data_IF_721461696446
#
_entry.id   IF_721461696446
#
_cell.length_a   1.000
_cell.length_b   1.000
_cell.length_c   1.000
_cell.angle_alpha   90.00
_cell.angle_beta   90.00
_cell.angle_gamma   90.00
#
_symmetry.space_group_name_H-M   'P 1'
#
loop_
_entity.id
_entity.type
_entity.pdbx_description
1 polymer ?
#
# COMPACT_ATOMS: atom_id res chain seq x y z
N UNK A 1 -11.35 -21.78 7.69
CA UNK A 1 -12.45 -22.15 6.98
C UNK A 1 -13.91 -22.30 6.45
N UNK A 2 -13.36 -20.58 6.39
CA UNK A 2 -14.36 -19.83 5.38
C UNK A 2 -13.69 -20.50 3.54
N UNK A 3 -12.60 -20.72 3.26
CA UNK A 3 -12.17 -21.05 1.79
C UNK A 3 -12.78 -22.49 1.54
N UNK A 4 -12.88 -23.28 2.40
CA UNK A 4 -13.13 -24.53 1.80
C UNK A 4 -15.06 -25.09 2.22
N UNK A 5 -15.22 -23.88 2.41
CA UNK A 5 -16.83 -24.01 2.38
C UNK A 5 -17.47 -22.85 0.33
N UNK A 6 -16.54 -22.34 -0.03
CA UNK A 6 -16.54 -21.60 -1.31
C UNK A 6 -16.74 -22.66 -2.64
N UNK A 7 -15.63 -23.76 -1.97
CA UNK A 7 -15.35 -24.80 -3.11
C UNK A 7 -16.54 -25.58 -3.70
N UNK A 8 -17.02 -26.15 -2.32
CA UNK A 8 -18.47 -27.24 -2.49
C UNK A 8 -20.05 -26.05 -3.18
N UNK A 9 -19.74 -24.69 -3.18
CA UNK A 9 -20.87 -23.95 -3.92
C UNK A 9 -20.55 -23.52 -4.95
N UNK A 10 -19.51 -23.33 -5.92
CA UNK A 10 -19.19 -23.08 -6.51
C UNK A 10 -19.20 -24.27 -8.24
N UNK A 11 -19.13 -25.52 -7.73
CA UNK A 11 -19.73 -26.30 -8.74
C UNK A 11 -21.50 -26.63 -9.24
N UNK A 12 -22.28 -25.76 -8.39
CA UNK A 12 -23.38 -26.08 -8.86
C UNK A 12 -23.99 -24.57 -9.46
N UNK A 13 -22.70 -23.43 -9.36
CA UNK A 13 -23.19 -22.27 -10.23
C UNK A 13 -22.96 -22.08 -11.81
N UNK A 14 -21.92 -23.52 -12.08
CA UNK A 14 -21.82 -23.01 -13.67
C UNK A 14 -21.66 -24.23 -14.20
N UNK A 15 -22.34 -24.14 -15.66
CA UNK A 15 -22.79 -25.20 -16.61
C UNK A 15 -21.70 -25.06 -17.93
N UNK A 16 -21.84 -26.45 -18.58
CA UNK A 16 -21.56 -26.28 -20.20
C UNK A 16 -22.37 -25.38 -21.14
N UNK A 17 -21.70 -25.01 -21.75
CA UNK A 17 -21.92 -23.66 -22.94
C UNK A 17 -23.28 -24.58 -23.97
N UNK A 18 -24.18 -24.04 -24.57
CA UNK A 18 -25.20 -24.62 -25.17
C UNK A 18 -24.59 -24.70 -26.82
N UNK A 19 -24.83 -25.66 -27.70
CA UNK A 19 -24.93 -25.55 -29.40
C UNK A 19 -25.11 -24.03 -29.61
N UNK A 20 -25.77 -23.52 -29.17
CA UNK A 20 -26.24 -21.92 -29.46
C UNK A 20 -25.39 -20.78 -29.18
N UNK A 21 -24.81 -20.88 -27.83
CA UNK A 21 -23.65 -20.28 -27.62
C UNK A 21 -22.76 -20.49 -27.99
N UNK A 22 -22.13 -21.60 -28.11
CA UNK A 22 -20.85 -21.78 -29.19
C UNK A 22 -20.98 -21.04 -30.20
N UNK A 23 -22.30 -21.12 -30.84
CA UNK A 23 -22.52 -20.45 -32.41
C UNK A 23 -22.15 -18.99 -31.84
N UNK A 24 -23.01 -18.69 -31.15
CA UNK A 24 -22.74 -16.87 -30.87
C UNK A 24 -21.08 -16.57 -30.77
N UNK A 25 -20.65 -16.97 -29.97
CA UNK A 25 -19.12 -16.60 -29.36
C UNK A 25 -18.52 -16.88 -30.69
N UNK A 26 -18.44 -18.19 -31.39
CA UNK A 26 -17.68 -18.22 -32.83
C UNK A 26 -17.85 -16.92 -33.36
N UNK A 27 -18.91 -16.79 -33.85
CA UNK A 27 -19.90 -15.49 -35.01
C UNK A 27 -19.33 -14.06 -34.47
N UNK A 28 -18.94 -14.12 -32.92
CA UNK A 28 -18.52 -12.67 -32.09
C UNK A 28 -17.27 -12.83 -31.97
N UNK A 29 -16.15 -13.75 -33.11
CA UNK A 29 -14.94 -13.72 -32.92
C UNK A 29 -14.05 -14.14 -31.79
N UNK A 30 -14.74 -15.60 -31.31
CA UNK A 30 -14.31 -15.44 -29.75
C UNK A 30 -13.71 -17.01 -30.20
N UNK A 31 -12.65 -17.68 -29.52
CA UNK A 31 -12.13 -18.63 -29.41
C UNK A 31 -11.82 -19.28 -27.91
N UNK A 32 -11.37 -20.65 -28.05
CA UNK A 32 -10.70 -21.33 -27.33
C UNK A 32 -9.58 -22.46 -27.72
N UNK A 33 -9.27 -22.83 -26.33
CA UNK A 33 -7.74 -24.15 -26.59
C UNK A 33 -8.97 -25.11 -26.72
N UNK A 34 -9.97 -25.61 -25.68
CA UNK A 34 -11.01 -26.12 -25.18
C UNK A 34 -12.08 -25.81 -25.05
N UNK A 35 -13.67 -25.66 -25.73
CA UNK A 35 -14.69 -25.03 -25.29
C UNK A 35 -15.41 -25.82 -23.92
N UNK A 36 -14.56 -26.94 -23.88
CA UNK A 36 -15.25 -27.88 -23.13
C UNK A 36 -14.91 -27.64 -21.50
N UNK A 37 -14.00 -26.59 -21.42
CA UNK A 37 -13.17 -25.85 -20.35
C UNK A 37 -13.98 -24.81 -19.76
N UNK A 38 -14.79 -24.08 -20.41
CA UNK A 38 -15.42 -22.90 -20.71
C UNK A 38 -17.17 -23.25 -20.16
N UNK A 39 -16.90 -22.52 -18.76
CA UNK A 39 -18.30 -22.92 -18.08
C UNK A 39 -18.77 -21.34 -17.90
N UNK A 40 -20.24 -21.68 -17.58
CA UNK A 40 -20.95 -20.68 -17.89
C UNK A 40 -21.78 -20.28 -16.41
N UNK A 41 -22.28 -19.01 -15.92
CA UNK A 41 -23.74 -19.61 -15.13
C UNK A 41 -25.05 -19.20 -16.12
N UNK A 42 -26.34 -19.30 -15.07
CA UNK A 42 -27.49 -19.49 -16.12
C UNK A 42 -28.07 -17.90 -16.68
N UNK A 43 -27.20 -16.94 -16.15
CA UNK A 43 -27.85 -15.28 -16.44
C UNK A 43 -26.39 -15.15 -17.76
N UNK A 44 -25.40 -15.92 -17.94
CA UNK A 44 -24.58 -15.75 -19.38
C UNK A 44 -25.27 -15.35 -20.71
N UNK A 45 -25.11 -14.77 -21.28
CA UNK A 45 -25.84 -13.74 -22.43
C UNK A 45 -24.28 -13.97 -23.29
N UNK A 46 -23.99 -14.72 -24.51
CA UNK A 46 -22.72 -14.88 -25.22
C UNK A 46 -22.72 -13.65 -26.20
N UNK A 47 -23.69 -12.80 -26.49
CA UNK A 47 -24.28 -11.88 -26.86
C UNK A 47 -23.10 -10.30 -26.86
N UNK A 48 -23.00 -10.37 -25.49
CA UNK A 48 -21.63 -9.56 -24.73
C UNK A 48 -20.36 -9.91 -24.38
N UNK A 49 -19.96 -10.72 -25.43
CA UNK A 49 -18.67 -11.94 -25.19
C UNK A 49 -18.20 -11.31 -26.54
N UNK A 50 -17.20 -10.48 -27.32
CA UNK A 50 -16.41 -10.70 -28.60
C UNK A 50 -15.16 -10.28 -28.63
N UNK A 51 -14.37 -10.85 -29.55
CA UNK A 51 -12.98 -11.18 -29.72
C UNK A 51 -12.36 -11.49 -28.71
N UNK A 52 -12.87 -12.48 -27.74
CA UNK A 52 -12.03 -13.04 -26.72
C UNK A 52 -11.31 -14.41 -26.69
N UNK A 53 -10.37 -14.48 -26.38
CA UNK A 53 -9.55 -16.01 -26.11
C UNK A 53 -9.90 -16.94 -25.06
N UNK A 54 -9.83 -17.96 -24.73
CA UNK A 54 -9.87 -18.68 -23.69
C UNK A 54 -9.23 -19.71 -23.30
N UNK A 55 -7.86 -19.99 -22.51
CA UNK A 55 -7.57 -20.93 -22.52
C UNK A 55 -7.69 -21.37 -20.48
N UNK A 56 -7.05 -22.71 -20.42
CA UNK A 56 -7.53 -23.38 -19.41
C UNK A 56 -8.82 -23.58 -18.67
N UNK A 57 -9.19 -23.25 -17.94
CA UNK A 57 -10.04 -23.41 -16.97
C UNK A 57 -11.38 -22.16 -16.52
N UNK A 58 -12.06 -21.68 -17.50
CA UNK A 58 -12.95 -20.25 -17.18
C UNK A 58 -13.92 -20.76 -16.73
N UNK A 59 -14.50 -19.61 -16.24
CA UNK A 59 -15.87 -19.74 -15.59
C UNK A 59 -15.99 -18.38 -15.42
N UNK A 60 -17.40 -17.72 -16.46
CA UNK A 60 -17.98 -16.68 -17.16
C UNK A 60 -19.43 -17.18 -15.68
N UNK A 61 -19.10 -15.35 -14.79
CA UNK A 61 -20.49 -15.16 -14.18
C UNK A 61 -21.81 -14.23 -15.29
N UNK A 62 -22.78 -13.88 -15.31
CA UNK A 62 -23.97 -13.27 -15.15
C UNK A 62 -23.00 -11.89 -16.11
N UNK A 63 -23.73 -11.67 -17.41
CA UNK A 63 -23.03 -10.49 -17.64
C UNK A 63 -24.38 -9.47 -18.52
N UNK A 64 -24.03 -8.34 -19.31
CA UNK A 64 -25.17 -7.41 -19.92
C UNK A 64 -25.88 -6.74 -19.05
N UNK A 65 -25.33 -6.37 -17.82
CA UNK A 65 -25.29 -5.48 -16.89
C UNK A 65 -25.29 -4.16 -17.61
N UNK A 66 -25.95 -3.07 -17.06
CA UNK A 66 -25.78 -1.83 -17.09
C UNK A 66 -24.56 -1.57 -16.29
N UNK A 67 -23.11 -0.67 -16.81
CA UNK A 67 -22.12 -0.26 -16.02
C UNK A 67 -21.92 1.17 -16.41
N UNK A 68 -21.95 2.22 -15.71
CA UNK A 68 -21.87 3.50 -16.24
C UNK A 68 -20.76 3.90 -15.29
N UNK A 69 -20.26 5.01 -16.60
CA UNK A 69 -19.00 5.18 -16.80
C UNK A 69 -18.78 6.68 -16.35
N UNK A 70 -17.79 7.12 -16.15
CA UNK A 70 -17.35 8.46 -16.23
C UNK A 70 -17.92 9.57 -17.15
N UNK A 71 -18.41 10.43 -17.72
CA UNK A 71 -19.01 11.60 -18.64
C UNK A 71 -20.51 10.99 -18.99
N UNK A 72 -20.97 10.35 -18.56
CA UNK A 72 -22.48 9.71 -18.49
C UNK A 72 -22.68 8.53 -19.38
N UNK A 73 -21.66 7.88 -20.09
CA UNK A 73 -21.35 6.58 -20.76
C UNK A 73 -22.02 5.63 -20.17
N UNK A 74 -22.72 4.65 -20.95
CA UNK A 74 -23.24 3.40 -20.33
C UNK A 74 -23.06 2.14 -21.12
N UNK A 75 -22.27 1.35 -20.52
CA UNK A 75 -22.04 0.28 -20.90
C UNK A 75 -21.83 -1.00 -20.70
N UNK A 76 -22.36 -2.23 -21.53
CA UNK A 76 -22.82 -3.20 -21.04
C UNK A 76 -21.52 -4.49 -20.38
N UNK A 77 -22.06 -5.00 -19.05
CA UNK A 77 -21.03 -5.92 -18.95
C UNK A 77 -21.03 -7.08 -19.38
N UNK A 78 -19.53 -7.30 -19.59
CA UNK A 78 -19.37 -8.60 -20.46
C UNK A 78 -17.79 -7.99 -20.78
N UNK A 79 -17.20 -9.10 -21.62
CA UNK A 79 -15.63 -9.44 -22.44
C UNK A 79 -15.25 -9.28 -23.50
N UNK A 80 -14.56 -7.80 -23.90
CA UNK A 80 -14.24 -7.41 -25.49
C UNK A 80 -12.85 -7.37 -25.36
N UNK A 81 -12.61 -7.94 -26.44
CA UNK A 81 -11.07 -8.39 -26.82
C UNK A 81 -9.79 -8.12 -25.29
N UNK A 82 -10.69 -9.36 -25.47
CA UNK A 82 -9.30 -9.96 -24.03
C UNK A 82 -9.06 -11.17 -24.38
N UNK A 83 -8.08 -11.85 -23.69
CA UNK A 83 -7.46 -13.26 -23.45
C UNK A 83 -7.19 -13.52 -21.60
N UNK A 84 -8.20 -14.55 -21.63
CA UNK A 84 -8.07 -15.23 -20.08
C UNK A 84 -7.86 -16.65 -20.09
N UNK A 85 -6.74 -16.90 -19.14
CA UNK A 85 -6.18 -17.93 -19.05
C UNK A 85 -6.41 -18.43 -17.81
N UNK A 86 -7.40 -19.14 -17.37
CA UNK A 86 -7.74 -20.26 -15.85
C UNK A 86 -8.21 -19.01 -14.62
N UNK A 87 -9.29 -18.24 -15.34
CA UNK A 87 -10.04 -17.39 -14.61
C UNK A 87 -11.34 -17.49 -14.15
N UNK A 88 -11.87 -16.93 -13.27
CA UNK A 88 -12.94 -17.12 -12.82
C UNK A 88 -14.05 -15.40 -12.89
N UNK A 89 -14.93 -15.21 -13.52
CA UNK A 89 -15.11 -14.02 -13.48
C UNK A 89 -16.64 -14.00 -13.28
N UNK A 90 -16.62 -13.00 -11.83
CA UNK A 90 -18.06 -13.07 -11.24
C UNK A 90 -18.85 -12.21 -11.67
N UNK A 91 -20.01 -11.97 -11.71
CA UNK A 91 -21.34 -11.31 -12.24
C UNK A 91 -21.28 -9.98 -12.43
N UNK A 92 -21.68 -9.30 -13.95
CA UNK A 92 -21.89 -8.14 -14.25
C UNK A 92 -20.67 -7.27 -14.13
N UNK A 93 -19.24 -8.22 -14.39
CA UNK A 93 -17.74 -7.85 -14.64
C UNK A 93 -17.82 -7.09 -16.27
N UNK A 94 -17.07 -6.34 -15.97
CA UNK A 94 -16.80 -5.59 -17.58
C UNK A 94 -15.16 -5.98 -17.82
N UNK A 95 -14.91 -6.25 -18.80
CA UNK A 95 -13.55 -6.35 -18.79
C UNK A 95 -12.95 -6.19 -20.73
N UNK A 96 -12.03 -5.31 -20.62
CA UNK A 96 -12.32 -5.28 -22.17
C UNK A 96 -10.83 -4.19 -22.42
N UNK A 97 -10.47 -4.55 -24.15
CA UNK A 97 -8.94 -4.21 -23.98
C UNK A 97 -7.98 -4.69 -23.42
N UNK A 98 -8.00 -5.68 -23.30
CA UNK A 98 -6.31 -6.34 -22.41
C UNK A 98 -5.15 -6.42 -23.46
N UNK A 99 -4.48 -5.98 -23.52
CA UNK A 99 -3.11 -5.98 -24.12
C UNK A 99 -2.73 -7.26 -24.62
N UNK A 100 -2.12 -7.75 -23.10
CA UNK A 100 -1.56 -9.47 -23.34
C UNK A 100 -3.03 -10.46 -22.88
N UNK A 101 -3.07 -10.44 -21.79
CA UNK A 101 -3.93 -11.48 -21.09
C UNK A 101 -3.88 -11.10 -19.54
N UNK A 102 -5.11 -11.73 -18.82
CA UNK A 102 -5.37 -12.17 -17.84
C UNK A 102 -5.38 -13.98 -16.98
N UNK A 103 -4.02 -13.85 -16.17
CA UNK A 103 -4.20 -15.28 -15.87
C UNK A 103 -3.77 -15.61 -14.14
N UNK A 104 -4.64 -16.78 -14.10
CA UNK A 104 -5.05 -17.37 -12.86
C UNK A 104 -5.45 -15.98 -11.72
N UNK A 105 -6.36 -15.59 -12.11
CA UNK A 105 -7.42 -14.43 -11.35
C UNK A 105 -8.62 -14.43 -11.47
N UNK A 106 -8.83 -14.50 -10.47
CA UNK A 106 -10.72 -14.28 -9.63
C UNK A 106 -11.32 -13.12 -9.32
N UNK A 107 -12.09 -12.62 -10.42
CA UNK A 107 -12.49 -11.56 -9.91
C UNK A 107 -13.94 -11.53 -9.70
N UNK A 108 -14.43 -10.61 -9.00
CA UNK A 108 -15.42 -10.98 -8.20
C UNK A 108 -16.43 -9.88 -9.10
N UNK A 109 -17.77 -9.88 -8.38
CA UNK A 109 -19.14 -9.41 -9.10
C UNK A 109 -18.55 -7.52 -9.41
N UNK A 110 -19.15 -7.42 -10.56
CA UNK A 110 -18.89 -5.67 -10.67
C UNK A 110 -17.85 -5.22 -10.89
N UNK A 111 -16.50 -6.03 -11.07
CA UNK A 111 -15.55 -5.89 -11.53
C UNK A 111 -15.07 -4.81 -13.16
N UNK A 112 -14.27 -3.66 -12.56
CA UNK A 112 -14.32 -3.47 -14.16
C UNK A 112 -12.74 -3.38 -14.51
N UNK A 113 -12.58 -4.41 -15.76
CA UNK A 113 -11.12 -3.93 -16.30
C UNK A 113 -10.86 -3.65 -17.32
N UNK A 114 -10.32 -1.97 -17.86
CA UNK A 114 -10.70 -1.59 -19.66
C UNK A 114 -9.17 -1.03 -19.62
N UNK A 115 -8.76 -1.09 -20.74
CA UNK A 115 -7.58 -0.72 -21.10
C UNK A 115 -6.11 -1.24 -20.56
N UNK A 116 -5.92 -2.53 -19.81
CA UNK A 116 -4.75 -3.00 -19.44
C UNK A 116 -4.15 -3.97 -20.02
N UNK A 117 -2.43 -3.62 -19.93
CA UNK A 117 -1.58 -4.63 -20.31
C UNK A 117 -1.91 -6.11 -20.02
N UNK A 118 -1.52 -6.66 -18.81
CA UNK A 118 -1.84 -7.55 -17.96
C UNK A 118 -1.75 -7.91 -16.97
N UNK A 119 -2.62 -8.59 -16.29
CA UNK A 119 -3.05 -8.85 -15.16
C UNK A 119 -2.70 -10.31 -15.03
N UNK A 120 -1.59 -10.67 -13.73
CA UNK A 120 -1.46 -12.20 -13.82
C UNK A 120 -0.63 -12.58 -12.48
N UNK A 121 -1.07 -14.07 -12.02
CA UNK A 121 -0.61 -14.57 -11.09
C UNK A 121 0.42 -15.80 -11.62
N UNK A 122 1.72 -15.17 -11.32
CA UNK A 122 2.67 -16.29 -11.55
C UNK A 122 2.77 -17.70 -11.59
N UNK A 123 2.29 -17.58 -10.59
CA UNK A 123 2.38 -19.10 -9.24
C UNK A 123 2.07 -18.41 -7.75
N UNK A 124 2.68 -19.83 -7.01
CA UNK A 124 1.91 -19.67 -5.48
C UNK A 124 2.85 -18.07 -4.96
N UNK A 125 2.10 -17.26 -4.82
CA UNK A 125 2.57 -15.70 -4.41
C UNK A 125 1.60 -15.60 -2.60
N UNK A 126 2.14 -14.89 -2.27
CA UNK A 126 2.24 -14.22 -0.40
C UNK A 126 1.64 -12.87 -0.91
N UNK A 127 1.38 -11.94 -2.40
CA UNK A 127 0.98 -10.90 -2.53
C UNK A 127 1.37 -9.76 -1.69
N UNK A 128 2.81 -9.89 -1.56
CA UNK A 128 3.95 -8.81 -0.68
C UNK A 128 3.50 -9.46 1.09
N UNK A 129 2.54 -10.37 1.39
CA UNK A 129 2.94 -10.74 2.57
C UNK A 129 4.12 -11.42 3.38
N UNK A 130 5.15 -10.91 4.23
CA UNK A 130 6.20 -11.72 4.80
C UNK A 130 7.60 -11.01 3.98
N UNK A 131 7.21 -9.52 3.30
CA UNK A 131 8.45 -9.12 2.86
C UNK A 131 9.01 -8.26 4.09
N UNK A 132 10.54 -8.03 4.71
CA UNK A 132 10.99 -7.52 5.19
C UNK A 132 11.74 -6.51 4.61
N UNK A 133 10.89 -5.15 5.26
CA UNK A 133 11.33 -3.51 5.27
C UNK A 133 12.34 -3.62 6.24
N UNK A 134 13.79 -3.09 6.16
CA UNK A 134 14.78 -2.65 6.88
C UNK A 134 14.83 -1.32 6.95
N UNK A 135 14.23 -1.07 8.48
CA UNK A 135 14.20 0.39 9.03
C UNK A 135 14.61 0.76 9.77
N UNK A 136 14.63 1.90 9.95
CA UNK A 136 15.76 2.34 10.99
C UNK A 136 17.33 2.41 10.80
N UNK A 137 17.56 1.99 10.17
CA UNK A 137 18.95 1.56 10.02
C UNK A 137 19.37 1.18 8.26
N UNK A 138 20.05 1.73 7.68
CA UNK A 138 20.28 0.87 6.13
C UNK A 138 21.22 -0.16 6.04
N UNK A 139 21.80 -0.36 7.18
CA UNK A 139 22.66 -1.16 7.13
C UNK A 139 21.95 -2.85 7.85
N UNK A 140 20.65 -2.58 7.82
CA UNK A 140 20.08 -4.05 8.62
C UNK A 140 19.27 -4.20 9.73
N UNK A 141 19.00 -5.31 10.06
CA UNK A 141 19.02 -5.61 11.89
C UNK A 141 17.68 -5.12 12.41
N UNK A 142 17.14 -4.58 11.75
CA UNK A 142 15.38 -4.28 12.13
C UNK A 142 14.24 -4.58 11.49
N UNK A 143 14.77 -5.16 10.57
CA UNK A 143 14.13 -6.14 9.68
C UNK A 143 12.57 -6.16 10.23
N UNK A 144 11.45 -5.23 9.46
CA UNK A 144 10.20 -5.69 9.69
C UNK A 144 9.59 -6.56 8.79
N UNK A 145 8.74 -7.85 9.04
CA UNK A 145 8.19 -8.21 8.03
C UNK A 145 6.68 -7.79 7.98
N UNK A 146 6.55 -6.89 6.40
CA UNK A 146 5.04 -6.18 6.15
C UNK A 146 4.06 -7.71 5.93
N UNK A 147 2.84 -7.50 6.52
CA UNK A 147 1.47 -7.96 5.97
C UNK A 147 0.52 -6.99 6.86
N UNK A 148 -0.67 -8.16 5.95
CA UNK A 148 -2.26 -7.41 6.02
C UNK A 148 -2.49 -6.35 7.47
N UNK A 149 -2.65 -6.70 8.50
CA UNK A 149 -2.99 -6.46 10.20
C UNK A 149 -1.58 -5.95 10.56
N UNK A 150 -0.60 -5.67 9.43
CA UNK A 150 0.30 -4.66 10.54
C UNK A 150 0.10 -3.32 11.33
N UNK A 151 0.65 -3.33 12.29
CA UNK A 151 0.26 -2.24 13.03
C UNK A 151 1.46 -0.94 13.57
N UNK A 152 1.24 0.07 13.50
CA UNK A 152 2.68 0.78 14.46
C UNK A 152 3.48 -0.32 15.62
N UNK A 153 2.57 0.02 16.56
CA UNK A 153 2.45 -0.66 17.51
C UNK A 153 3.63 -2.04 17.46
N UNK A 154 3.19 -2.96 16.53
CA UNK A 154 3.58 -4.60 16.23
C UNK A 154 4.78 -3.96 15.83
N UNK A 155 4.94 -3.38 15.01
CA UNK A 155 6.00 -2.31 14.13
C UNK A 155 7.30 -1.74 15.28
N UNK A 156 6.96 -1.36 15.62
CA UNK A 156 7.76 -0.68 16.93
C UNK A 156 8.37 -1.94 17.85
N UNK A 157 7.46 -2.34 18.19
CA UNK A 157 8.13 -3.90 19.21
C UNK A 157 8.99 -4.55 17.89
N UNK A 158 8.58 -4.83 17.00
CA UNK A 158 9.92 -5.88 16.44
C UNK A 158 10.81 -5.17 16.18
N UNK A 159 11.02 -3.45 15.56
CA UNK A 159 12.20 -2.97 15.17
C UNK A 159 13.09 -2.26 16.30
N UNK A 160 12.10 -2.03 17.50
CA UNK A 160 13.01 -1.36 18.74
C UNK A 160 13.25 -2.60 19.87
N UNK A 161 12.63 -3.55 19.99
CA UNK A 161 12.66 -4.10 21.16
C UNK A 161 13.36 -5.70 20.58
N UNK A 162 14.68 -5.67 19.77
CA UNK A 162 15.40 -6.53 19.11
C UNK A 162 16.10 -7.39 20.27
N UNK A 163 16.42 -6.89 21.49
CA UNK A 163 17.23 -7.45 22.36
C UNK A 163 16.69 -8.70 22.99
N UNK A 164 14.71 -8.75 22.88
CA UNK A 164 14.01 -9.68 23.30
C UNK A 164 13.67 -10.36 22.64
N UNK A 165 15.22 -11.51 22.44
CA UNK A 165 14.88 -12.44 21.02
C UNK A 165 13.41 -13.38 21.32
N UNK A 166 13.29 -13.80 22.94
CA UNK A 166 12.24 -14.16 22.49
C UNK A 166 10.84 -14.31 22.07
N UNK A 167 10.81 -13.09 22.59
CA UNK A 167 9.20 -11.93 21.91
C UNK A 167 9.22 -12.03 20.33
N UNK A 168 10.91 -11.38 19.94
CA UNK A 168 10.24 -11.66 18.39
C UNK A 168 9.95 -12.48 17.99
N UNK A 169 10.92 -13.38 18.18
CA UNK A 169 10.92 -15.00 17.65
C UNK A 169 9.49 -15.48 17.25
N UNK A 170 8.55 -15.38 18.56
CA UNK A 170 7.07 -15.34 18.96
C UNK A 170 6.55 -14.67 17.96
N UNK A 171 6.50 -13.36 17.83
CA UNK A 171 6.02 -12.28 16.86
C UNK A 171 6.07 -13.01 15.15
N UNK A 172 7.69 -13.31 15.20
CA UNK A 172 7.77 -13.61 13.79
C UNK A 172 7.56 -14.99 13.10
N UNK A 173 7.19 -15.93 14.52
CA UNK A 173 6.19 -17.41 13.92
C UNK A 173 5.13 -16.73 13.76
N UNK A 174 4.39 -16.24 14.39
CA UNK A 174 2.81 -15.83 14.54
C UNK A 174 2.56 -15.05 12.75
N UNK A 175 3.35 -14.00 12.18
CA UNK A 175 3.60 -13.35 11.14
C UNK A 175 3.74 -14.38 10.20
N UNK A 176 4.65 -15.62 10.28
CA UNK A 176 4.98 -16.63 9.20
C UNK A 176 3.61 -16.99 9.27
N UNK A 177 2.97 -17.42 9.89
CA UNK A 177 1.58 -18.97 9.92
C UNK A 177 0.48 -17.59 9.54
N UNK A 178 0.16 -16.13 9.25
CA UNK A 178 -0.48 -15.37 8.69
C UNK A 178 -0.07 -15.43 7.51
N UNK A 179 1.25 -15.51 7.08
CA UNK A 179 1.80 -15.50 5.49
C UNK A 179 1.66 -16.49 4.85
N UNK A 180 1.40 -17.54 5.15
CA UNK A 180 1.51 -19.15 4.99
C UNK A 180 0.05 -19.31 4.47
N UNK A 181 -1.30 -18.53 5.35
CA UNK A 181 -2.45 -18.95 5.25
C UNK A 181 -2.90 -17.97 3.96
N UNK A 182 -2.38 -17.21 3.66
CA UNK A 182 -2.17 -16.00 2.56
C UNK A 182 -1.99 -16.41 1.20
N UNK A 183 -1.01 -17.59 1.36
CA UNK A 183 -0.41 -18.14 0.11
C UNK A 183 -1.78 -18.46 -1.17
N UNK A 184 -1.60 -18.29 -2.75
CA UNK A 184 -2.37 -18.57 -3.14
C UNK A 184 -1.43 -19.03 -4.42
N UNK A 185 -1.77 -19.39 -5.51
CA UNK A 185 -1.58 -19.57 -7.08
C UNK A 185 -2.52 -19.18 -7.81
N UNK A 186 -3.65 -18.45 -7.69
CA UNK A 186 -4.56 -17.14 -7.95
C UNK A 186 -4.88 -16.20 -7.34
N UNK A 187 -4.44 -14.98 -7.93
CA UNK A 187 -5.02 -14.06 -7.95
C UNK A 187 -6.34 -13.41 -7.74
N UNK A 188 -6.43 -12.56 -6.75
CA UNK A 188 -7.97 -11.96 -6.37
C UNK A 188 -8.33 -10.22 -6.70
N UNK A 189 -9.95 -10.22 -7.51
CA UNK A 189 -10.25 -8.57 -7.37
C UNK A 189 -11.56 -8.57 -6.95
N UNK A 190 -11.45 -7.76 -5.81
CA UNK A 190 -12.58 -7.40 -4.92
C UNK A 190 -13.58 -7.49 -5.87
N UNK A 191 -14.83 -7.09 -5.63
CA UNK A 191 -16.59 -6.87 -6.45
C UNK A 191 -16.49 -4.74 -6.00
N UNK A 192 -16.67 -4.61 -7.19
CA UNK A 192 -16.82 -3.04 -7.67
C UNK A 192 -15.60 -2.84 -7.93
N UNK A 193 -14.44 -3.28 -8.01
CA UNK A 193 -12.50 -2.21 -7.88
C UNK A 193 -13.24 -2.03 -9.40
N UNK A 194 -12.23 -1.12 -9.70
CA UNK A 194 -12.01 -0.72 -11.08
C UNK A 194 -10.45 -0.43 -11.45
N UNK A 195 -9.98 -1.55 -12.75
CA UNK A 195 -8.56 -1.31 -12.98
C UNK A 195 -8.53 -0.90 -14.27
N UNK A 196 -8.21 0.74 -14.60
CA UNK A 196 -8.16 0.90 -15.76
C UNK A 196 -7.13 1.81 -16.00
N UNK A 197 -6.79 1.57 -17.40
CA UNK A 197 -5.24 1.81 -18.06
C UNK A 197 -4.07 1.67 -17.05
N UNK A 198 -4.29 0.87 -16.78
CA UNK A 198 -2.85 0.31 -15.71
C UNK A 198 -2.08 -0.82 -17.03
N UNK A 199 -0.67 -0.58 -16.96
CA UNK A 199 0.10 -1.36 -17.75
C UNK A 199 0.34 -2.59 -17.60
N UNK A 200 0.66 -3.04 -15.90
CA UNK A 200 0.90 -4.37 -15.55
C UNK A 200 0.81 -4.60 -13.91
N UNK A 201 0.29 -5.52 -13.83
CA UNK A 201 0.23 -6.18 -12.60
C UNK A 201 0.46 -7.40 -12.56
N UNK A 202 1.09 -8.00 -11.85
CA UNK A 202 1.79 -8.96 -11.50
C UNK A 202 1.99 -9.64 -9.77
N UNK A 203 1.31 -10.67 -9.56
CA UNK A 203 1.03 -10.72 -8.24
C UNK A 203 0.55 -10.23 -6.99
N UNK A 204 -0.55 -9.61 -7.55
CA UNK A 204 -1.32 -8.46 -7.28
C UNK A 204 -2.69 -8.77 -6.33
N UNK A 205 -3.14 -9.10 -4.65
CA UNK A 205 -4.02 -9.25 -4.66
C UNK A 205 -5.03 -7.53 -4.51
N UNK A 206 -5.97 -7.61 -5.03
CA UNK A 206 -6.55 -6.38 -4.86
C UNK A 206 -8.11 -6.55 -4.32
N UNK A 207 -8.46 -5.47 -3.05
CA UNK A 207 -9.68 -5.75 -2.31
C UNK A 207 -11.03 -5.16 -3.02
N UNK A 208 -12.04 -5.04 -2.38
CA UNK A 208 -13.29 -4.70 -2.92
C UNK A 208 -13.41 -3.28 -3.00
N UNK A 209 -13.48 -2.52 -3.96
CA UNK A 209 -13.70 -0.88 -4.43
C UNK A 209 -12.99 -0.36 -4.51
N UNK A 210 -11.55 -1.36 -4.83
CA UNK A 210 -10.30 -0.41 -4.92
C UNK A 210 -9.73 0.18 -6.51
N UNK A 211 -9.59 1.44 -6.73
CA UNK A 211 -9.66 2.25 -7.94
C UNK A 211 -8.23 2.34 -8.08
N UNK A 212 -7.98 1.55 -9.72
CA UNK A 212 -6.48 1.37 -9.74
C UNK A 212 -6.45 1.88 -11.38
N UNK A 213 -5.63 3.12 -11.26
CA UNK A 213 -5.82 3.80 -12.42
C UNK A 213 -4.62 4.79 -13.21
N UNK A 214 -4.19 4.21 -14.49
CA UNK A 214 -2.84 4.95 -14.66
C UNK A 214 -1.77 3.98 -14.59
N UNK A 215 -1.74 3.52 -13.32
CA UNK A 215 -0.64 2.12 -12.54
C UNK A 215 0.20 2.09 -13.78
N UNK A 216 1.56 2.02 -14.07
CA UNK A 216 2.95 1.93 -14.68
C UNK A 216 3.34 0.32 -14.82
N UNK A 217 3.61 -0.34 -13.34
CA UNK A 217 3.94 -1.60 -12.34
C UNK A 217 3.40 -1.31 -11.43
N UNK A 218 2.67 -2.66 -11.29
CA UNK A 218 2.50 -3.08 -9.99
C UNK A 218 2.70 -4.45 -9.58
N UNK A 219 3.61 -5.36 -8.46
CA UNK A 219 4.02 -6.49 -8.31
C UNK A 219 4.22 -6.74 -6.76
N UNK A 220 3.74 -8.14 -6.74
CA UNK A 220 4.33 -9.07 -5.26
C UNK A 220 3.71 -7.49 -4.59
N UNK A 221 2.25 -7.40 -4.72
CA UNK A 221 1.58 -6.44 -3.25
C UNK A 221 0.22 -6.96 -2.71
N UNK A 222 -0.40 -6.30 -1.85
CA UNK A 222 -1.49 -6.49 -1.48
C UNK A 222 -2.46 -4.44 -1.29
N UNK A 223 -3.20 -4.52 -2.21
CA UNK A 223 -4.05 -3.70 -2.45
C UNK A 223 -5.35 -4.01 -1.44
N UNK A 224 -5.41 -3.77 -0.05
CA UNK A 224 -6.44 -3.56 0.95
C UNK A 224 -7.15 -2.75 0.66
N UNK A 225 -8.89 -2.92 0.22
CA UNK A 225 -9.71 -2.05 0.44
C UNK A 225 -11.12 -2.82 0.61
N UNK A 226 -11.72 -1.94 1.12
CA UNK A 226 -13.84 -2.36 1.18
C UNK A 226 -14.44 -0.99 0.91
N UNK A 227 -15.44 -1.49 0.93
CA UNK A 227 -16.90 -0.47 0.55
C UNK A 227 -16.66 1.07 1.54
N UNK A 228 -15.94 0.79 3.09
CA UNK A 228 -16.22 1.94 3.94
C UNK A 228 -14.90 2.74 3.84
N UNK A 229 -13.94 2.06 3.19
CA UNK A 229 -12.38 2.72 2.98
C UNK A 229 -11.62 2.41 1.76
N UNK A 230 -12.13 2.86 0.76
CA UNK A 230 -11.35 2.64 -0.86
C UNK A 230 -10.24 2.96 -0.76
N UNK A 231 -9.34 1.64 -1.23
CA UNK A 231 -7.87 2.44 -1.71
C UNK A 231 -8.05 2.71 -3.10
N UNK A 232 -7.37 3.77 -3.62
CA UNK A 232 -7.17 4.40 -4.68
C UNK A 232 -5.11 4.30 -5.46
N UNK A 233 -4.79 3.98 -6.19
CA UNK A 233 -3.74 3.91 -7.05
C UNK A 233 -3.56 4.19 -8.19
N UNK A 234 -2.99 5.42 -8.43
CA UNK A 234 -3.22 6.31 -9.72
C UNK A 234 -2.22 6.42 -10.64
N UNK A 235 -2.11 7.28 -11.35
CA UNK A 235 -1.13 7.48 -12.41
C UNK A 235 -0.04 7.51 -12.32
N UNK A 236 0.75 6.92 -13.34
CA UNK A 236 2.45 6.93 -12.99
C UNK A 236 2.78 6.12 -12.00
N UNK A 237 2.39 5.22 -11.18
CA UNK A 237 2.65 4.44 -10.03
C UNK A 237 3.20 3.42 -10.42
N UNK A 238 4.55 3.31 -9.77
CA UNK A 238 5.10 1.66 -9.55
C UNK A 238 5.24 1.53 -8.42
N UNK A 239 4.74 0.45 -8.19
CA UNK A 239 5.30 -0.27 -6.77
C UNK A 239 5.69 -1.48 -6.71
N UNK A 240 6.73 -1.99 -6.00
CA UNK A 240 7.06 -3.36 -5.56
C UNK A 240 6.87 -4.02 -4.47
N UNK A 241 6.61 -5.64 -3.92
CA UNK A 241 7.20 -5.89 -2.78
C UNK A 241 6.44 -5.15 -1.37
N UNK A 242 4.85 -4.61 -1.51
CA UNK A 242 3.98 -3.77 -0.59
C UNK A 242 3.11 -4.46 -0.47
N UNK A 243 2.44 -4.13 0.47
CA UNK A 243 1.34 -3.24 1.20
C UNK A 243 0.61 -2.19 1.32
N UNK A 244 -0.75 -1.57 0.77
CA UNK A 244 -1.51 -0.59 1.08
C UNK A 244 -2.68 -1.06 1.81
N UNK A 245 -2.68 -0.77 2.69
CA UNK A 245 -3.98 -0.86 3.63
C UNK A 245 -5.23 0.02 3.51
N UNK A 246 -6.31 -0.46 3.93
CA UNK A 246 -7.29 0.53 3.60
C UNK A 246 -7.72 1.60 3.73
N UNK A 247 -8.45 2.75 2.66
CA UNK A 247 -8.38 4.21 2.60
C UNK A 247 -6.85 5.16 2.24
N UNK A 248 -6.15 3.83 2.01
CA UNK A 248 -4.80 4.59 1.26
C UNK A 248 -4.62 5.10 -0.21
N UNK A 249 -3.81 6.40 -0.29
CA UNK A 249 -3.78 6.68 -1.77
C UNK A 249 -2.00 6.38 -2.32
N UNK A 250 -1.77 6.28 -3.63
CA UNK A 250 -0.42 6.36 -3.98
C UNK A 250 -0.86 6.80 -5.23
N UNK A 251 -0.45 7.85 -5.58
CA UNK A 251 -0.68 8.76 -6.46
C UNK A 251 0.45 9.54 -7.23
N UNK A 252 0.33 10.03 -8.66
CA UNK A 252 0.59 10.82 -9.33
C UNK A 252 2.45 10.32 -9.46
N UNK A 253 2.49 9.14 -10.03
CA UNK A 253 4.22 8.97 -10.56
C UNK A 253 5.33 8.57 -8.99
N UNK A 254 4.29 8.03 -7.90
CA UNK A 254 5.03 7.37 -6.82
C UNK A 254 5.77 6.40 -7.17
N UNK A 255 7.01 6.01 -6.59
CA UNK A 255 7.81 4.55 -6.50
C UNK A 255 7.81 4.37 -5.21
N UNK A 256 7.45 2.79 -4.92
CA UNK A 256 7.00 2.12 -4.17
C UNK A 256 8.11 0.93 -4.00
N UNK A 257 8.66 0.10 -2.93
CA UNK A 257 9.71 -0.66 -3.23
C UNK A 257 10.03 -0.75 -1.56
N UNK A 258 9.30 -2.31 -1.44
CA UNK A 258 9.55 -2.82 0.19
C UNK A 258 9.23 -2.03 0.91
N UNK A 259 7.31 -1.61 0.95
CA UNK A 259 6.74 -0.59 2.25
C UNK A 259 5.59 -1.15 2.61
N UNK A 260 5.31 -0.83 3.92
CA UNK A 260 3.67 -0.74 4.20
C UNK A 260 3.06 0.31 4.14
N UNK A 261 2.11 0.69 3.61
CA UNK A 261 0.89 2.16 3.33
C UNK A 261 0.32 1.62 4.04
N UNK A 262 0.14 2.34 5.51
CA UNK A 262 -1.21 2.18 6.16
C UNK A 262 -2.34 2.64 5.91
N UNK A 263 -3.09 2.74 6.84
CA UNK A 263 -4.60 2.97 6.97
C UNK A 263 -4.62 4.75 6.76
N UNK A 264 -5.15 5.06 5.52
CA UNK A 264 -5.68 6.86 5.17
C UNK A 264 -4.02 7.32 4.96
N UNK A 265 -2.88 6.96 4.88
CA UNK A 265 -1.89 7.09 4.10
C UNK A 265 -1.84 7.76 2.88
N UNK A 266 -1.50 8.98 2.87
CA UNK A 266 -0.87 9.47 1.18
C UNK A 266 0.16 9.79 0.42
N UNK A 267 0.48 8.77 -0.35
CA UNK A 267 1.83 8.93 -0.99
C UNK A 267 1.74 9.51 -2.38
N UNK A 268 2.37 11.09 -2.41
CA UNK A 268 1.44 11.79 -3.64
C UNK A 268 3.30 12.50 -4.59
N UNK A 269 2.84 12.81 -5.88
CA UNK A 269 3.35 13.49 -6.49
C UNK A 269 4.92 13.28 -6.73
N UNK A 270 5.25 12.04 -7.16
CA UNK A 270 6.39 11.66 -7.40
C UNK A 270 7.44 10.87 -6.31
N UNK A 271 6.85 10.96 -5.14
CA UNK A 271 7.45 10.49 -3.98
C UNK A 271 7.78 9.32 -3.78
N UNK A 272 9.64 9.48 -3.45
CA UNK A 272 9.94 7.96 -3.61
C UNK A 272 10.07 7.23 -2.06
N UNK A 273 9.68 6.01 -2.06
CA UNK A 273 9.98 4.96 -0.80
C UNK A 273 10.78 3.74 -0.97
N UNK A 274 11.88 3.76 -0.43
CA UNK A 274 11.70 2.14 -0.72
C UNK A 274 12.18 1.42 1.17
N UNK A 275 12.32 0.34 1.76
CA UNK A 275 12.01 0.01 2.93
C UNK A 275 11.83 0.70 4.48
N UNK A 276 10.39 0.86 3.49
CA UNK A 276 10.38 2.12 4.78
C UNK A 276 8.47 1.53 4.62
N UNK A 277 8.39 1.88 6.35
CA UNK A 277 6.74 1.43 6.81
C UNK A 277 6.24 3.31 6.98
N UNK A 278 5.00 3.24 6.60
CA UNK A 278 4.38 4.30 7.04
C UNK A 278 2.79 4.24 7.39
N UNK A 279 2.71 4.55 8.62
CA UNK A 279 1.59 4.02 9.75
C UNK A 279 0.43 5.29 9.36
N UNK A 280 -0.72 5.04 10.06
CA UNK A 280 -2.02 5.79 9.88
C UNK A 280 -2.28 7.41 9.42
N UNK A 281 -2.51 7.71 8.87
CA UNK A 281 -2.39 9.07 8.28
C UNK A 281 -1.36 9.79 7.78
N UNK A 282 -0.19 9.22 8.11
CA UNK A 282 1.12 10.16 6.96
C UNK A 282 0.77 10.57 5.88
N UNK A 283 1.38 11.62 5.71
CA UNK A 283 1.28 11.89 4.13
C UNK A 283 2.72 12.54 3.72
N UNK A 284 3.03 12.10 2.41
CA UNK A 284 4.34 12.49 1.79
C UNK A 284 4.28 12.71 0.41
N UNK A 285 4.71 13.94 -0.21
CA UNK A 285 4.59 14.32 -1.21
C UNK A 285 6.31 14.84 -2.04
N UNK A 286 6.59 14.45 -2.65
CA UNK A 286 7.80 14.90 -3.58
C UNK A 286 9.16 14.76 -3.05
N UNK A 287 9.28 14.25 -1.90
CA UNK A 287 10.32 13.58 -1.32
C UNK A 287 10.55 12.28 -2.04
N UNK A 288 11.78 11.74 -0.19
CA UNK A 288 12.26 10.91 -0.42
C UNK A 288 12.25 10.21 0.77
N UNK A 289 12.29 8.71 0.82
CA UNK A 289 12.11 7.99 2.13
C UNK A 289 13.35 6.81 2.04
N UNK A 290 13.58 6.23 2.75
CA UNK A 290 15.00 5.38 2.58
C UNK A 290 15.27 4.77 4.01
N UNK A 291 14.67 3.16 4.59
CA UNK A 291 15.21 3.01 5.92
C UNK A 291 13.99 3.60 6.56
N UNK A 292 12.52 3.71 6.25
CA UNK A 292 11.93 5.05 7.78
C UNK A 292 11.14 3.94 8.19
N UNK A 293 11.07 4.14 9.49
CA UNK A 293 9.56 4.13 10.41
C UNK A 293 8.87 5.19 10.62
N UNK A 294 8.04 5.48 9.54
CA UNK A 294 6.96 6.61 9.46
C UNK A 294 5.68 5.65 10.53
N UNK A 295 6.24 6.51 12.11
CA UNK A 295 4.50 6.40 12.49
C UNK A 295 3.58 7.07 12.39
N UNK A 296 2.43 7.28 12.96
CA UNK A 296 1.20 8.16 12.71
C UNK A 296 1.42 9.49 12.43
N UNK A 297 0.84 10.30 11.45
CA UNK A 297 0.72 11.51 11.30
C UNK A 297 2.51 12.07 10.93
N UNK A 298 3.26 11.31 10.18
CA UNK A 298 4.56 11.51 9.53
C UNK A 298 4.61 12.60 8.71
N UNK A 299 5.01 13.45 7.98
CA UNK A 299 4.50 14.32 7.21
C UNK A 299 5.97 15.17 6.54
N UNK A 300 5.61 14.64 5.36
CA UNK A 300 6.54 15.59 4.50
C UNK A 300 6.43 15.87 3.08
N UNK A 301 6.74 17.08 2.87
CA UNK A 301 5.11 17.67 1.65
C UNK A 301 6.10 18.50 0.66
N UNK A 302 7.56 18.75 0.70
CA UNK A 302 7.96 19.72 0.12
C UNK A 302 9.28 18.68 -0.78
N UNK A 303 10.06 18.95 -2.14
CA UNK A 303 10.95 18.32 -2.67
C UNK A 303 12.17 18.96 -2.25
N UNK A 304 13.48 18.52 -1.73
CA UNK A 304 14.64 17.96 -1.57
C UNK A 304 14.39 17.89 -0.34
N UNK A 305 13.12 17.47 0.78
CA UNK A 305 13.21 16.23 1.66
C UNK A 305 13.67 15.13 1.27
N UNK A 306 14.77 14.87 2.28
CA UNK A 306 14.73 13.52 2.88
C UNK A 306 14.51 12.88 4.24
N UNK A 307 13.84 11.44 4.17
CA UNK A 307 13.67 10.67 5.67
C UNK A 307 14.43 9.76 5.03
N UNK A 308 15.72 9.39 6.41
CA UNK A 308 16.69 8.16 6.19
C UNK A 308 16.71 7.46 7.45
N UNK A 309 16.89 6.43 7.83
CA UNK A 309 17.18 5.74 8.65
C UNK A 309 16.69 6.54 10.04
N UNK A 310 15.40 6.97 10.12
CA UNK A 310 14.65 6.86 10.95
C UNK A 310 13.63 6.71 11.97
N UNK A 311 13.31 6.89 12.63
CA UNK A 311 12.13 6.78 13.39
C UNK A 311 11.45 7.84 13.70
N UNK A 312 10.02 8.32 13.12
CA UNK A 312 9.50 9.31 13.15
C UNK A 312 8.27 8.97 13.81
N UNK A 313 7.24 9.76 14.49
CA UNK A 313 6.46 9.77 14.98
C UNK A 313 5.77 11.08 15.40
N UNK A 314 4.34 11.28 14.50
CA UNK A 314 3.54 12.85 14.60
C UNK A 314 4.71 13.87 14.16
N UNK A 315 5.50 13.31 13.37
CA UNK A 315 6.78 14.07 12.97
C UNK A 315 6.03 15.38 11.48
N UNK A 316 7.13 16.51 11.39
CA UNK A 316 6.68 17.33 10.24
C UNK A 316 8.09 17.48 9.26
N UNK A 317 8.61 17.19 8.64
CA UNK A 317 9.47 17.43 7.73
C UNK A 317 9.26 18.97 7.35
N UNK A 318 10.05 20.12 7.58
CA UNK A 318 10.01 21.11 6.54
C UNK A 318 10.82 21.04 5.21
N UNK A 319 10.75 21.84 4.12
CA UNK A 319 11.31 22.19 2.87
C UNK A 319 12.63 21.98 3.31
N UNK A 320 13.40 20.82 2.56
CA UNK A 320 15.18 20.84 2.78
C UNK A 320 15.50 19.84 4.06
N UNK A 321 14.35 19.74 4.86
CA UNK A 321 14.59 19.06 5.70
C UNK A 321 15.72 18.15 5.49
N UNK A 322 16.88 17.28 6.16
CA UNK A 322 17.45 16.65 5.48
C UNK A 322 17.77 15.31 6.71
N UNK A 323 18.38 14.46 6.68
CA UNK A 323 19.67 13.66 7.79
C UNK A 323 20.30 13.09 6.93
N UNK A 324 21.63 12.71 7.38
CA UNK A 324 22.86 11.95 6.72
C UNK A 324 23.48 11.54 7.52
N UNK A 325 23.84 10.44 6.87
CA UNK A 325 24.65 8.74 7.10
C UNK A 325 25.92 9.19 6.64
N UNK A 326 26.58 9.92 6.88
CA UNK A 326 28.14 9.97 6.37
C UNK A 326 29.05 9.13 7.19
N UNK A 327 28.72 8.97 7.98
CA UNK A 327 29.55 7.97 8.98
C UNK A 327 29.22 6.62 8.27
N UNK A 328 28.12 5.90 7.57
CA UNK A 328 27.98 4.97 6.91
C UNK A 328 29.25 3.95 6.57
N UNK A 329 30.21 4.38 6.12
CA UNK A 329 31.36 3.56 5.66
C UNK A 329 32.28 3.30 6.86
N UNK A 330 31.86 4.34 8.11
CA UNK A 330 32.81 4.49 9.14
C UNK A 330 32.69 3.88 11.00
N UNK A 331 31.18 3.25 10.46
CA UNK A 331 30.50 3.19 11.63
C UNK A 331 29.04 2.08 11.49
N UNK A 332 28.62 1.03 12.28
CA UNK A 332 27.52 0.22 11.67
C UNK A 332 26.02 0.33 12.19
N UNK A 333 25.82 1.65 12.76
CA UNK A 333 24.45 1.86 13.45
C UNK A 333 24.40 3.40 13.16
N UNK A 334 23.36 3.87 11.83
CA UNK A 334 23.43 5.24 11.43
C UNK A 334 21.76 5.34 11.40
N UNK A 335 21.38 5.63 13.14
CA UNK A 335 19.38 5.98 13.37
C UNK A 335 19.44 7.23 13.72
N UNK A 336 18.12 7.78 13.05
CA UNK A 336 17.38 8.90 13.66
C UNK A 336 16.65 8.67 14.40
N UNK A 337 16.14 9.20 15.71
CA UNK A 337 15.31 8.68 16.66
C UNK A 337 14.70 10.11 17.38
N UNK A 338 13.15 10.50 16.23
CA UNK A 338 12.75 11.56 16.80
C UNK A 338 11.53 11.11 17.43
N UNK A 339 11.16 11.76 18.29
CA UNK A 339 10.06 10.98 19.28
C UNK A 339 8.56 12.16 18.57
N UNK A 340 8.20 11.77 19.32
CA UNK A 340 6.93 11.68 19.12
C UNK A 340 6.71 13.89 19.05
N UNK A 341 6.06 14.24 18.03
CA UNK A 341 5.60 15.50 17.87
C UNK A 341 7.00 16.52 17.27
N UNK A 342 7.72 16.02 16.61
CA UNK A 342 8.79 16.59 16.49
C UNK A 342 8.88 17.39 15.09
N UNK A 343 9.22 18.34 14.95
CA UNK A 343 9.30 19.32 13.82
C UNK A 343 11.11 19.74 13.10
N UNK A 344 11.23 19.31 12.00
CA UNK A 344 12.31 20.29 11.39
C UNK A 344 11.86 20.97 10.71
N UNK A 345 12.43 22.14 10.88
CA UNK A 345 12.07 23.49 9.80
C UNK A 345 12.99 23.42 8.82
N UNK A 346 12.76 24.33 7.78
CA UNK A 346 13.31 24.33 6.54
C UNK A 346 14.81 24.21 6.62
N UNK A 347 15.04 23.84 6.05
CA UNK A 347 16.93 23.29 5.72
C UNK A 347 17.22 22.90 7.22
N UNK A 348 16.96 22.35 7.37
CA UNK A 348 17.29 21.90 9.03
C UNK A 348 17.76 20.23 8.45
N UNK A 349 19.15 20.01 8.94
CA UNK A 349 20.08 19.02 8.78
C UNK A 349 20.30 18.49 10.35
N UNK A 350 20.15 17.13 10.55
CA UNK A 350 21.41 16.52 11.19
C UNK A 350 21.77 15.46 11.16
N UNK A 351 23.14 15.10 11.60
CA UNK A 351 24.07 14.06 11.27
C UNK A 351 23.48 13.25 12.33
N UNK A 352 23.80 11.65 11.72
CA UNK A 352 23.33 10.30 11.79
C UNK A 352 24.73 9.66 12.69
N UNK A 353 24.69 9.11 13.95
CA UNK A 353 22.87 9.12 14.62
C UNK A 353 22.76 10.06 15.58
N UNK A 354 21.33 10.40 15.72
CA UNK A 354 20.75 11.53 16.62
C UNK A 354 19.55 11.03 17.11
N UNK A 355 19.55 11.44 18.54
CA UNK A 355 17.80 11.77 19.05
C UNK A 355 17.80 13.05 18.98
N UNK A 356 15.89 13.32 19.24
CA UNK A 356 15.53 14.22 19.43
C UNK A 356 14.27 14.20 20.24
N UNK A 357 14.29 14.43 21.75
CA UNK A 357 13.00 14.82 22.27
C UNK A 357 11.57 15.21 21.94
N UNK A 358 10.49 14.56 22.73
CA UNK A 358 9.21 14.71 22.39
C UNK A 358 8.78 15.89 22.24
N UNK A 359 8.58 16.47 20.95
CA UNK A 359 7.84 17.85 20.34
C UNK A 359 8.72 19.13 20.73
N UNK A 360 9.85 18.35 20.12
CA UNK A 360 10.70 19.30 19.97
C UNK A 360 11.02 20.13 18.49
N UNK A 361 11.58 21.74 18.41
CA UNK A 361 11.87 21.80 16.72
C UNK A 361 13.67 22.10 16.88
N UNK A 362 14.03 20.89 15.83
CA UNK A 362 15.39 21.57 14.99
C UNK A 362 15.60 22.26 13.66
N UNK A 363 15.99 23.42 13.85
CA UNK A 363 16.13 24.42 13.21
C UNK A 363 17.70 24.92 13.05
N UNK A 364 18.34 24.66 11.78
CA UNK A 364 19.85 24.96 11.42
C UNK A 364 20.15 23.64 11.31
N UNK A 365 21.87 23.51 11.13
CA UNK A 365 22.42 22.55 10.33
C UNK A 365 23.41 21.87 11.74
N UNK A 366 23.10 20.91 12.35
CA UNK A 366 23.79 20.31 13.50
C UNK A 366 24.74 18.85 12.80
N UNK A 367 26.07 18.82 12.90
CA UNK A 367 26.79 18.34 12.65
C UNK A 367 27.61 17.33 13.96
N UNK A 368 26.60 17.35 14.57
CA UNK A 368 27.12 17.16 16.05
C UNK A 368 26.06 15.81 16.16
N UNK A 369 26.48 14.43 17.13
CA UNK A 369 25.71 13.67 17.24
C UNK A 369 24.57 13.93 18.56
N UNK A 370 24.09 14.93 18.18
CA UNK A 370 23.00 14.96 19.61
C UNK A 370 21.91 13.92 20.06
N UNK A 371 22.21 13.90 21.15
CA UNK A 371 20.65 13.22 21.86
C UNK A 371 19.96 14.03 23.04
N UNK A 372 18.59 14.51 22.33
CA UNK A 372 17.94 15.27 23.42
C UNK A 372 16.65 14.83 24.01
N UNK A 373 17.00 13.23 23.88
CA UNK A 373 15.52 12.49 24.03
C UNK A 373 14.75 13.27 25.59
N UNK A 374 15.65 13.25 26.67
CA UNK A 374 15.44 13.73 28.05
C UNK A 374 14.93 15.17 28.18
N UNK A 375 14.58 15.84 26.88
CA UNK A 375 15.02 17.21 26.97
C UNK A 375 13.34 17.51 26.24
N UNK A 376 12.69 17.29 26.52
CA UNK A 376 11.08 17.35 25.58
C UNK A 376 10.63 18.84 25.56
N UNK A 377 10.10 19.14 24.72
CA UNK A 377 9.37 20.69 24.28
C UNK A 377 10.71 21.40 24.18
N UNK A 378 11.48 21.25 24.02
CA UNK A 378 12.95 22.04 23.45
C UNK A 378 13.06 22.65 21.77
N UNK A 379 13.95 23.03 22.17
CA UNK A 379 14.21 23.98 20.57
C UNK A 379 15.79 23.54 20.35
N UNK A 380 16.39 22.62 19.58
CA UNK A 380 17.29 22.85 18.89
C UNK A 380 17.83 23.87 17.66
N UNK A 381 18.60 24.50 18.29
CA UNK A 381 19.47 25.57 16.64
C UNK A 381 20.25 25.70 16.43
N UNK A 382 20.55 26.45 15.81
CA UNK A 382 21.78 26.87 14.96
C UNK A 382 22.28 27.98 15.18
N UNK A 383 23.46 28.35 15.97
CA UNK A 383 23.85 29.44 16.33
C UNK A 383 25.53 29.82 15.98
N UNK A 384 25.80 30.86 15.24
CA UNK A 384 27.35 31.06 14.90
C UNK A 384 27.85 29.66 14.76
N UNK A 385 27.30 28.23 14.05
CA UNK A 385 27.89 27.14 13.47
C UNK A 385 27.80 26.07 14.69
N UNK A 386 27.07 26.52 15.85
CA UNK A 386 27.13 25.80 17.35
C UNK A 386 25.97 25.17 17.17
N UNK A 387 25.67 23.99 17.53
CA UNK A 387 24.52 23.84 18.39
C UNK A 387 23.77 23.94 19.48
N UNK A 388 22.65 25.00 19.69
CA UNK A 388 22.28 25.45 20.76
C UNK A 388 21.09 24.79 21.17
N UNK A 389 20.64 24.37 22.39
CA UNK A 389 19.66 24.08 23.00
C UNK A 389 18.90 24.73 24.04
N UNK A 390 17.78 24.68 23.59
CA UNK A 390 16.38 25.87 24.97
C UNK A 390 15.45 25.08 25.09
N UNK A 391 15.94 24.37 26.44
CA UNK A 391 15.73 22.86 26.98
C UNK A 391 13.85 24.07 27.22
N UNK A 392 12.91 23.26 27.20
CA UNK A 392 11.30 23.28 27.69
C UNK A 392 10.75 24.78 27.12
N UNK A 393 11.39 25.02 26.17
CA UNK A 393 11.13 26.78 25.54
C UNK A 393 9.75 26.56 24.69
N UNK A 394 9.17 25.40 24.30
CA UNK A 394 8.01 24.50 23.23
C UNK A 394 6.87 24.90 23.90
N UNK A 395 6.99 24.97 25.47
CA UNK A 395 5.93 24.96 26.72
C UNK A 395 5.27 26.29 26.79
N UNK A 396 5.83 27.13 26.27
CA UNK A 396 5.62 28.73 25.71
C UNK A 396 4.75 28.55 24.87
N UNK A 397 5.50 27.90 23.24
CA UNK A 397 4.61 27.86 22.55
C UNK A 397 2.86 27.47 22.35
N UNK A 398 2.46 28.37 21.46
CA UNK A 398 1.27 27.81 20.75
C UNK A 398 1.31 26.93 20.18
N UNK A 399 2.10 26.86 19.34
CA UNK A 399 2.50 25.94 18.20
C UNK A 399 2.57 24.28 18.41
N UNK A 400 2.66 23.96 19.44
CA UNK A 400 2.60 22.40 19.91
C UNK A 400 1.10 22.29 20.18
N UNK A 401 0.57 23.17 21.48
CA UNK A 401 -0.61 22.78 21.95
C UNK A 401 -2.26 22.93 20.40
N UNK A 402 -1.37 23.40 19.18
CA UNK A 402 -2.16 23.93 18.21
C UNK A 402 -2.10 22.67 17.33
N UNK A 403 -1.42 21.74 17.36
CA UNK A 403 -0.79 20.66 16.57
C UNK A 403 -1.79 19.49 17.07
N UNK A 404 -1.41 18.98 18.19
CA UNK A 404 -2.03 18.43 19.33
C UNK A 404 -3.69 18.59 18.72
N UNK A 405 -4.37 19.32 18.86
CA UNK A 405 -5.60 19.99 18.09
C UNK A 405 -6.00 19.47 17.04
N UNK A 406 -5.08 19.61 16.01
CA UNK A 406 -5.53 19.50 14.99
C UNK A 406 -5.56 17.77 14.04
N UNK A 407 -4.45 16.84 15.04
CA UNK A 407 -4.38 15.52 14.70
C UNK A 407 -6.13 14.70 14.75
N UNK A 408 -6.75 14.79 15.33
CA UNK A 408 -8.27 14.20 15.47
C UNK A 408 -9.08 14.66 13.84
N UNK A 409 -8.70 16.26 14.00
CA UNK A 409 -9.72 16.81 13.05
C UNK A 409 -8.74 16.30 11.35
N UNK A 410 -7.95 15.78 11.33
CA UNK A 410 -7.17 15.49 10.45
C UNK A 410 -7.00 13.63 9.73
N UNK A 411 -7.78 13.07 10.96
CA UNK A 411 -7.90 11.05 10.87
C UNK A 411 -8.72 10.96 9.74
N UNK A 412 -8.03 10.46 8.49
CA UNK A 412 -8.96 10.50 7.77
C UNK A 412 -9.52 8.48 7.74
N UNK A 413 -9.15 7.96 8.54
CA UNK A 413 -9.91 6.49 8.60
C UNK A 413 -10.88 6.10 8.82
N UNK A 414 -11.67 5.63 8.15
CA UNK A 414 -13.21 5.74 8.53
C UNK A 414 -13.18 4.22 9.37
N UNK A 415 -13.82 4.10 10.35
CA UNK A 415 -14.22 3.29 11.30
C UNK A 415 -12.95 3.31 12.46
N UNK A 416 -13.05 1.95 13.12
CA UNK A 416 -11.70 1.54 13.98
C UNK A 416 -10.74 0.89 13.20
N UNK A 417 -10.02 1.85 13.19
CA UNK A 417 -8.65 1.48 12.42
C UNK A 417 -7.94 0.45 13.16
N UNK A 418 -6.79 -0.14 12.62
CA UNK A 418 -5.85 -1.08 12.93
C UNK A 418 -4.87 -0.26 14.16
N UNK A 419 -3.88 0.80 13.39
CA UNK A 419 -3.42 1.93 14.52
C UNK A 419 -3.66 2.77 15.92
N UNK A 420 -4.05 2.27 16.64
CA UNK A 420 -3.89 2.71 18.43
C UNK A 420 -3.62 4.27 18.13
N UNK A 421 -4.56 5.36 18.34
CA UNK A 421 -3.84 6.39 18.08
C UNK A 421 -4.30 7.22 19.63
N UNK A 422 -3.68 7.71 20.72
CA UNK A 422 -3.81 8.80 21.25
C UNK A 422 -3.84 10.27 20.90
N UNK A 423 -4.54 11.01 21.07
CA UNK A 423 -4.60 12.72 20.79
C UNK A 423 -3.85 13.80 22.03
N UNK A 424 -3.65 12.91 23.04
CA UNK A 424 -4.06 13.86 24.25
C UNK A 424 -1.99 14.22 24.25
N UNK A 425 -2.12 14.93 24.32
CA UNK A 425 -0.65 15.94 24.50
C UNK A 425 0.63 15.25 25.88
N UNK A 426 0.51 15.21 26.51
CA UNK A 426 1.63 13.81 27.36
C UNK A 426 1.04 12.45 27.58
N UNK A 427 0.43 12.16 26.91
CA UNK A 427 0.41 10.42 26.38
C UNK A 427 1.67 10.21 25.79
N UNK A 428 2.55 9.60 26.68
CA UNK A 428 3.79 8.70 26.01
C UNK A 428 3.70 8.18 24.74
#
# INVERSE_FOLDING_TARGET
>A
YRYMFMENTIEGKYRSLTEHELTVLSANGCTAEDWSNVRVSEGFDPKYVRGAHFGGSIRLGANGAAIHLPGGVVRRSGIYRAALYDCTIGDGVLIANVGRYIARYDLADRVVVENVGEIICTGKSAFGNGVEAAVVNESGGREVPVFDHLTAQLAYVMAMYRHRRATIARLEEMIRREVEARQSDRGTIGAGSRIVNTLSTVDVRIGEEAVVEGALSLRNGTINSTVEAPTYVGAGVTASDFIAACGSRIDTGSMIKKCFIGEGVLIENGFSAENSLFFANSHCNHGEACSVFAGPYTVSHHRATLLIAGYFLFFNAGSGANQSNHMYKSGPVHQGIHLRGCKFASDAYVLLPAATGAFSIVKGRHYDHHDTRAMPFSYLIEEAGESVLLPGIGLRSFGTARDVRKWPKRDRRNGQGHDIIHYDLMNP
#
